data_IF_977406213090
#
_entry.id   IF_977406213090
#
_cell.length_a   1.000
_cell.length_b   1.000
_cell.length_c   1.000
_cell.angle_alpha   90.00
_cell.angle_beta   90.00
_cell.angle_gamma   90.00
#
_symmetry.space_group_name_H-M   'P 1'
#
loop_
_entity.id
_entity.type
_entity.pdbx_description
1 polymer ?
#
# COMPACT_ATOMS: atom_id res chain seq x y z
N UNK A 1 12.68 -0.35 1.90
CA UNK A 1 11.59 -1.57 1.38
C UNK A 1 10.65 -0.94 0.23
N UNK A 2 10.31 -2.18 -0.76
CA UNK A 2 9.29 -1.88 -1.94
C UNK A 2 8.93 -3.27 -2.03
N UNK A 3 7.97 -3.28 -2.93
CA UNK A 3 7.36 -4.46 -3.61
C UNK A 3 6.43 -4.16 -5.08
N UNK A 4 6.01 -5.36 -5.73
CA UNK A 4 5.46 -5.03 -7.02
C UNK A 4 4.80 -6.57 -7.24
N UNK A 5 3.74 -6.01 -7.46
CA UNK A 5 2.45 -7.62 -7.83
C UNK A 5 2.86 -7.79 -9.62
N UNK A 6 3.66 -8.98 -10.01
CA UNK A 6 2.95 -9.02 -11.48
C UNK A 6 2.39 -10.04 -11.86
N UNK A 7 2.12 -9.84 -12.89
CA UNK A 7 0.82 -11.06 -14.06
C UNK A 7 1.93 -11.73 -14.92
N UNK A 8 1.87 -12.79 -14.44
CA UNK A 8 2.37 -13.87 -15.06
C UNK A 8 1.52 -14.58 -15.77
N UNK A 9 2.20 -14.49 -17.60
CA UNK A 9 1.42 -14.99 -18.69
C UNK A 9 0.06 -14.22 -18.49
N UNK A 10 -1.14 -14.77 -19.13
CA UNK A 10 -2.25 -14.26 -19.67
C UNK A 10 -3.31 -14.17 -18.31
N UNK A 11 -2.93 -13.34 -17.10
CA UNK A 11 -4.09 -13.04 -16.01
C UNK A 11 -5.61 -12.79 -16.40
N UNK A 12 -6.37 -13.15 -15.78
CA UNK A 12 -7.49 -13.51 -16.34
C UNK A 12 -8.31 -11.90 -15.89
N UNK A 13 -9.49 -10.71 -16.10
CA UNK A 13 -9.93 -10.02 -15.72
C UNK A 13 -9.94 -9.03 -14.34
N UNK A 14 -9.97 -10.37 -13.36
CA UNK A 14 -10.23 -9.53 -12.16
C UNK A 14 -8.87 -9.75 -11.20
N UNK A 15 -7.86 -10.64 -11.71
CA UNK A 15 -6.28 -10.39 -11.57
C UNK A 15 -5.81 -9.24 -11.86
N UNK A 16 -6.04 -8.43 -13.35
CA UNK A 16 -5.76 -7.33 -14.01
C UNK A 16 -6.37 -6.43 -13.30
N UNK A 17 -7.84 -6.57 -12.90
CA UNK A 17 -8.41 -5.62 -11.94
C UNK A 17 -7.86 -5.79 -10.31
N UNK A 18 -7.28 -6.54 -9.95
CA UNK A 18 -6.90 -6.58 -8.77
C UNK A 18 -5.54 -5.60 -8.54
N UNK A 19 -4.73 -6.22 -9.60
CA UNK A 19 -3.59 -5.70 -9.70
C UNK A 19 -3.65 -4.11 -9.45
N UNK A 20 -3.95 -3.05 -10.67
CA UNK A 20 -4.15 -2.22 -10.97
C UNK A 20 -4.65 -1.44 -9.99
N UNK A 21 -5.79 -1.97 -8.86
CA UNK A 21 -6.37 -1.84 -7.92
C UNK A 21 -5.74 -1.52 -7.10
N UNK A 22 -4.96 -2.32 -6.31
CA UNK A 22 -3.77 -2.24 -5.83
C UNK A 22 -2.23 -0.87 -5.95
N UNK A 23 -2.03 -0.52 -7.23
CA UNK A 23 -1.55 0.02 -7.29
C UNK A 23 -2.52 1.62 -7.40
N UNK A 24 -3.13 1.36 -7.93
CA UNK A 24 -4.37 3.33 -7.66
C UNK A 24 -4.11 3.28 -6.45
N UNK A 25 -4.17 2.48 -5.12
CA UNK A 25 -4.57 2.69 -3.46
C UNK A 25 -3.42 3.29 -2.95
N UNK A 26 -2.52 2.86 -3.71
CA UNK A 26 -0.84 3.02 -3.58
C UNK A 26 -0.54 4.69 -3.64
N UNK A 27 -0.57 5.06 -5.56
CA UNK A 27 -0.78 6.17 -5.67
C UNK A 27 -1.65 6.88 -5.54
N UNK A 28 -2.70 7.26 -4.54
CA UNK A 28 -3.68 7.75 -4.02
C UNK A 28 -3.39 8.08 -3.35
N UNK A 29 -2.70 7.39 -1.50
CA UNK A 29 -2.49 7.52 -0.67
C UNK A 29 -1.20 8.73 -1.14
N UNK A 30 -0.18 7.83 -2.14
CA UNK A 30 1.58 8.28 -1.62
C UNK A 30 1.11 10.44 -2.28
N UNK A 31 -0.38 10.64 -3.34
CA UNK A 31 -0.46 11.83 -3.20
C UNK A 31 -1.11 13.33 -2.52
N UNK A 32 -1.78 12.10 -1.15
CA UNK A 32 -1.51 12.76 0.21
C UNK A 32 -0.33 12.71 1.10
N UNK A 33 0.82 12.26 0.75
CA UNK A 33 1.42 12.69 1.77
C UNK A 33 2.40 14.09 1.07
N UNK A 34 2.09 14.80 2.39
CA UNK A 34 2.90 16.42 2.90
C UNK A 34 2.84 16.45 4.14
N UNK A 35 3.72 17.82 4.53
CA UNK A 35 3.32 18.06 6.33
C UNK A 35 2.32 18.49 6.45
N UNK A 36 1.82 17.91 7.60
CA UNK A 36 0.70 18.13 7.98
C UNK A 36 -0.58 17.41 7.79
N UNK A 37 -0.45 16.35 7.10
CA UNK A 37 -1.65 15.31 6.67
C UNK A 37 -1.28 13.47 7.96
N UNK A 38 -2.32 13.72 8.49
CA UNK A 38 -2.53 12.54 9.50
C UNK A 38 -2.67 11.22 9.09
N UNK A 39 -1.49 10.48 9.40
CA UNK A 39 -1.03 9.07 8.95
C UNK A 39 -2.54 8.20 8.93
N UNK A 40 -3.74 8.33 10.02
CA UNK A 40 -4.79 7.70 9.85
C UNK A 40 -5.65 8.45 8.22
N UNK A 41 -5.03 9.38 7.77
CA UNK A 41 -5.86 9.20 6.81
C UNK A 41 -5.71 8.75 5.12
N UNK A 42 -4.60 8.38 5.28
CA UNK A 42 -4.28 7.61 4.08
C UNK A 42 -4.89 5.88 3.79
N UNK A 43 -5.46 5.43 4.99
CA UNK A 43 -5.90 4.31 5.24
C UNK A 43 -7.53 4.94 4.75
N UNK A 44 -8.11 5.89 4.66
CA UNK A 44 -9.12 6.05 4.75
C UNK A 44 -9.38 6.70 3.11
N UNK A 45 -8.30 6.78 2.48
CA UNK A 45 -8.25 7.04 0.60
C UNK A 45 -8.29 5.82 0.09
N UNK A 46 -7.25 4.82 0.87
CA UNK A 46 -6.87 3.78 0.33
C UNK A 46 -8.24 3.10 0.01
N UNK A 47 -8.94 2.59 1.45
CA UNK A 47 -10.07 2.39 1.60
C UNK A 47 -10.95 2.50 0.67
N UNK A 48 -11.35 3.62 0.40
CA UNK A 48 -12.28 4.20 -0.42
C UNK A 48 -12.07 3.66 -2.51
N UNK A 49 -10.55 4.08 -2.57
CA UNK A 49 -10.43 3.58 -3.88
C UNK A 49 -10.29 1.85 -4.27
N UNK A 50 -9.84 1.16 -2.76
CA UNK A 50 -10.27 0.08 -3.07
C UNK A 50 -11.70 -0.93 -3.40
N UNK A 51 -12.80 -0.06 -2.31
CA UNK A 51 -14.43 -0.59 -2.41
C UNK A 51 -14.66 0.21 -3.53
N UNK A 52 -14.42 1.41 -4.27
CA UNK A 52 -14.94 1.52 -5.42
C UNK A 52 -14.34 0.69 -6.66
N UNK A 53 -13.29 -0.27 -6.41
CA UNK A 53 -13.15 -1.49 -7.48
C UNK A 53 -13.76 -3.12 -7.07
N UNK A 54 -14.39 -2.87 -6.06
CA UNK A 54 -15.58 -4.44 -5.27
C UNK A 54 -14.06 -4.96 -4.79
N UNK A 55 -13.03 -4.20 -4.58
CA UNK A 55 -11.81 -4.78 -3.45
C UNK A 55 -12.63 -4.65 -1.93
N UNK A 56 -11.57 -5.34 -0.87
CA UNK A 56 -11.49 -5.05 0.48
C UNK A 56 -9.90 -4.85 0.43
N UNK A 57 -9.78 -3.97 2.06
CA UNK A 57 -8.58 -3.70 2.16
C UNK A 57 -7.71 -4.77 3.86
N UNK A 58 -6.84 -5.34 3.90
CA UNK A 58 -6.45 -6.05 4.54
C UNK A 58 -6.10 -5.20 6.18
N UNK A 59 -6.31 -5.97 7.27
CA UNK A 59 -5.75 -4.86 8.33
C UNK A 59 -5.15 -5.31 9.37
N UNK A 60 -4.46 -6.71 9.34
CA UNK A 60 -3.88 -7.37 10.27
C UNK A 60 -1.58 -6.40 10.02
N UNK A 61 -1.78 -6.35 8.84
CA UNK A 61 -0.78 -5.65 8.18
C UNK A 61 -0.66 -4.30 8.37
N UNK A 62 0.52 -3.41 8.46
CA UNK A 62 0.21 -2.12 7.84
C UNK A 62 1.46 -1.32 7.76
N UNK A 63 1.70 -0.45 6.93
CA UNK A 63 3.25 0.48 6.95
C UNK A 63 4.12 0.60 8.03
N UNK A 64 5.05 1.20 7.98
CA UNK A 64 5.60 1.30 9.07
C UNK A 64 6.83 2.62 8.68
N UNK A 65 7.02 2.90 10.18
CA UNK A 65 8.40 4.37 9.74
C UNK A 65 9.85 3.28 9.10
N UNK A 66 10.94 3.96 8.55
CA UNK A 66 11.85 2.56 8.10
C UNK A 66 13.42 3.65 8.18
N UNK A 67 14.66 3.01 8.49
CA UNK A 67 15.63 4.09 7.91
C UNK A 67 16.98 2.84 9.08
N UNK A 68 17.61 3.48 10.02
CA UNK A 68 18.13 3.23 10.84
C UNK A 68 17.63 1.73 12.02
N UNK A 69 16.45 1.59 11.40
CA UNK A 69 15.65 0.22 11.96
C UNK A 69 14.48 0.13 10.59
N UNK A 70 14.42 -1.35 10.80
CA UNK A 70 13.82 -1.93 9.42
C UNK A 70 12.71 -1.66 10.08
N UNK A 71 11.85 -2.12 10.91
CA UNK A 71 10.08 -1.32 11.33
C UNK A 71 10.44 -0.80 12.64
N UNK A 72 9.50 0.53 12.19
CA UNK A 72 9.93 1.62 13.66
C UNK A 72 8.37 1.96 13.46
N UNK A 73 7.77 3.41 14.38
CA UNK A 73 7.28 4.08 14.32
C UNK A 73 7.25 5.42 13.20
N UNK A 74 6.57 5.78 12.30
CA UNK A 74 5.00 5.61 12.69
C UNK A 74 4.43 4.12 12.39
N UNK A 75 3.40 3.45 12.87
CA UNK A 75 2.32 2.38 12.36
C UNK A 75 1.35 3.30 11.09
N UNK A 76 1.41 2.43 10.39
CA UNK A 76 0.64 3.55 9.26
C UNK A 76 -0.37 2.48 7.99
N UNK A 77 -1.74 2.74 9.09
CA UNK A 77 -2.87 1.42 8.71
C UNK A 77 -3.26 1.57 7.14
N UNK A 78 -3.66 0.64 6.78
CA UNK A 78 -4.40 0.93 5.22
C UNK A 78 -5.92 1.28 4.97
N UNK A 79 -6.44 0.82 6.23
CA UNK A 79 -8.28 0.91 6.48
C UNK A 79 -9.13 2.08 6.87
N UNK A 80 -9.91 2.32 6.67
CA UNK A 80 -10.35 3.60 7.12
C UNK A 80 -10.96 3.50 8.45
N UNK A 81 -10.89 4.35 9.31
CA UNK A 81 -11.36 4.71 11.14
C UNK A 81 -10.28 4.20 11.98
N UNK A 82 -9.07 4.07 11.22
CA UNK A 82 -7.77 3.38 11.69
C UNK A 82 -7.37 4.73 13.31
N UNK A 83 -6.91 3.82 14.33
CA UNK A 83 -6.57 5.18 15.05
C UNK A 83 -4.55 5.84 15.39
N UNK A 84 -4.16 5.64 14.12
CA UNK A 84 -2.72 5.67 13.85
C UNK A 84 -2.76 6.86 14.49
N UNK A 85 -1.61 7.29 15.20
CA UNK A 85 -1.16 8.71 15.60
C UNK A 85 -0.16 9.23 14.71
N UNK A 86 0.31 10.30 14.80
CA UNK A 86 1.10 11.43 14.26
C UNK A 86 0.80 12.21 13.10
N UNK A 87 1.59 13.40 12.81
CA UNK A 87 0.91 14.16 11.73
C UNK A 87 2.77 14.28 10.82
N UNK A 88 2.36 13.92 10.09
CA UNK A 88 3.16 14.21 8.86
C UNK A 88 4.41 15.48 8.79
N UNK A 89 5.67 15.78 9.05
CA UNK A 89 6.65 16.25 9.03
C UNK A 89 7.90 16.30 7.93
N UNK A 90 8.81 17.59 7.65
CA UNK A 90 9.44 17.01 6.85
C UNK A 90 11.22 15.94 7.46
N UNK A 91 11.38 15.08 6.62
CA UNK A 91 12.38 14.59 6.97
C UNK A 91 11.88 13.50 7.77
N UNK A 92 10.42 13.11 7.52
CA UNK A 92 9.74 11.74 8.19
C UNK A 92 10.03 10.66 6.95
N UNK A 93 10.37 9.14 7.30
CA UNK A 93 10.82 8.13 6.38
C UNK A 93 9.79 7.14 6.81
N UNK A 94 9.13 6.68 5.88
CA UNK A 94 8.26 5.86 6.11
C UNK A 94 7.50 4.63 5.05
N UNK A 95 6.89 3.58 5.04
CA UNK A 95 6.69 2.74 3.83
C UNK A 95 5.08 3.02 3.75
N UNK A 96 4.41 3.18 2.69
CA UNK A 96 3.15 2.87 2.59
C UNK A 96 2.97 1.77 1.56
N UNK A 97 2.11 0.63 1.92
CA UNK A 97 2.21 -1.10 1.71
C UNK A 97 0.89 -1.76 1.55
N UNK A 98 0.00 -1.04 0.71
CA UNK A 98 -1.41 -1.60 1.11
C UNK A 98 -1.93 -2.98 -0.04
N UNK A 99 -2.34 -4.06 0.82
CA UNK A 99 -2.55 -5.08 0.69
C UNK A 99 -4.13 -4.86 0.39
N UNK A 100 -4.46 -5.45 -0.76
CA UNK A 100 -5.88 -5.72 -1.63
C UNK A 100 -6.26 -6.90 -1.53
N UNK A 101 -7.55 -7.31 -1.52
CA UNK A 101 -7.99 -8.38 -1.64
C UNK A 101 -9.21 -8.22 -2.35
N UNK A 102 -9.49 -9.01 -3.69
CA UNK A 102 -10.94 -9.64 -4.27
C UNK A 102 -11.80 -9.82 -2.90
N UNK A 103 -11.49 -10.56 -2.12
CA UNK A 103 -12.56 -10.98 -1.62
C UNK A 103 -12.69 -10.45 0.18
N UNK A 104 -13.00 -11.19 1.10
CA UNK A 104 -13.14 -10.52 2.40
C UNK A 104 -11.84 -9.92 2.56
N UNK A 105 -11.73 -8.80 3.67
CA UNK A 105 -10.05 -8.16 4.14
C UNK A 105 -9.73 -9.40 5.36
N UNK A 106 -10.18 -10.76 5.55
CA UNK A 106 -9.76 -11.48 6.74
C UNK A 106 -8.68 -11.96 6.16
N UNK A 107 -7.86 -12.69 7.17
CA UNK A 107 -6.19 -13.10 6.90
C UNK A 107 -6.15 -14.14 8.15
N UNK A 108 -5.53 -15.01 7.85
CA UNK A 108 -4.77 -16.35 8.36
C UNK A 108 -3.37 -16.61 8.43
N UNK A 109 -2.86 -16.62 9.04
CA UNK A 109 -1.38 -17.17 9.14
C UNK A 109 -1.22 -18.55 8.98
N UNK A 110 -0.91 -19.17 8.16
CA UNK A 110 -0.15 -20.64 8.06
C UNK A 110 0.24 -21.54 9.19
N UNK A 111 0.61 -22.15 9.40
CA UNK A 111 2.03 -22.90 10.01
C UNK A 111 2.73 -22.92 10.44
N UNK A 112 4.16 -22.21 9.43
CA UNK A 112 5.18 -21.82 9.17
C UNK A 112 5.54 -20.52 10.37
N UNK A 113 4.58 -19.74 10.74
CA UNK A 113 4.16 -18.67 11.36
C UNK A 113 3.99 -17.32 10.25
N UNK A 114 4.60 -17.17 9.21
CA UNK A 114 4.98 -16.43 7.99
C UNK A 114 3.63 -15.88 7.03
N UNK A 115 3.38 -17.12 6.77
CA UNK A 115 2.34 -17.11 5.61
C UNK A 115 0.96 -16.78 6.03
N UNK A 116 0.83 -15.48 5.41
CA UNK A 116 -0.53 -14.47 5.67
C UNK A 116 -1.33 -14.93 4.15
N UNK A 117 -2.66 -15.90 4.38
CA UNK A 117 -3.64 -15.96 3.41
C UNK A 117 -4.76 -15.53 3.63
N UNK A 118 -5.66 -14.57 2.70
CA UNK A 118 -7.09 -14.92 2.86
C UNK A 118 -8.04 -16.30 3.19
N UNK A 119 -8.98 -15.09 4.33
CA UNK A 119 -9.61 -16.53 4.81
C UNK A 119 -10.61 -16.96 4.18
N UNK A 120 -10.83 -16.09 2.72
CA UNK A 120 -12.04 -16.89 1.61
C UNK A 120 -10.72 -17.41 0.38
N UNK A 121 -10.05 -17.78 0.36
CA UNK A 121 -8.85 -18.03 -0.80
C UNK A 121 -8.86 -17.49 -1.93
N UNK A 122 -9.49 -16.38 -1.73
CA UNK A 122 -9.37 -15.48 -3.03
C UNK A 122 -7.63 -14.63 -2.86
N UNK A 123 -7.66 -13.79 -3.98
CA UNK A 123 -6.67 -13.44 -4.56
C UNK A 123 -6.10 -11.97 -3.52
N UNK A 124 -5.15 -12.06 -3.68
CA UNK A 124 -4.61 -10.75 -3.06
C UNK A 124 -3.36 -10.27 -3.64
N UNK A 125 -3.13 -8.29 -3.76
CA UNK A 125 -2.17 -7.85 -4.32
C UNK A 125 -1.93 -6.97 -3.36
N UNK A 126 -0.22 -6.54 -3.52
CA UNK A 126 0.20 -5.41 -2.82
C UNK A 126 1.10 -5.12 -3.90
N UNK A 127 1.23 -3.34 -3.82
CA UNK A 127 2.52 -2.66 -3.96
C UNK A 127 3.29 -1.85 -2.71
N UNK A 128 4.64 -1.39 -2.75
CA UNK A 128 4.93 -0.53 -1.61
C UNK A 128 5.93 0.52 -2.07
N UNK A 129 6.23 1.44 -1.83
CA UNK A 129 6.94 2.28 -1.42
C UNK A 129 7.71 2.92 -0.37
N UNK A 130 8.63 2.89 -0.40
CA UNK A 130 9.54 3.71 0.89
C UNK A 130 9.37 5.47 0.76
N UNK A 131 9.04 6.09 1.11
CA UNK A 131 8.64 7.79 0.88
C UNK A 131 9.01 8.63 1.85
N UNK A 132 9.79 9.87 1.35
CA UNK A 132 10.57 10.63 2.55
C UNK A 132 9.49 11.82 2.08
N UNK A 133 9.08 12.22 3.48
CA UNK A 133 8.42 13.79 3.17
C UNK A 133 9.27 14.82 3.08
N UNK A 134 8.61 15.55 2.21
CA UNK A 134 9.55 17.07 1.63
C UNK A 134 8.92 18.18 2.44
N UNK A 135 9.50 19.55 2.33
CA UNK A 135 8.33 20.65 2.87
C UNK A 135 7.24 20.67 2.10
N UNK A 136 7.28 20.40 0.75
CA UNK A 136 5.95 20.65 0.45
C UNK A 136 5.03 19.37 -0.19
N UNK A 137 5.54 17.95 -0.01
CA UNK A 137 5.04 16.83 -0.41
C UNK A 137 5.68 15.52 0.21
N UNK A 138 6.10 14.34 -0.76
CA UNK A 138 7.17 13.54 -0.63
C UNK A 138 8.06 13.15 -1.77
N UNK A 139 9.32 12.63 -2.21
CA UNK A 139 9.96 11.85 -2.34
C UNK A 139 9.58 10.34 -2.21
N UNK A 140 9.71 9.86 -3.31
CA UNK A 140 9.15 8.21 -3.68
C UNK A 140 10.88 7.52 -3.39
N UNK A 141 11.33 7.40 -2.29
CA UNK A 141 12.50 6.82 -2.39
C UNK A 141 13.38 5.93 -3.58
N UNK A 142 12.37 5.13 -3.47
CA UNK A 142 12.42 3.19 -4.18
C UNK A 142 11.69 3.45 -5.60
N UNK A 143 10.72 4.53 -6.19
CA UNK A 143 10.55 4.81 -7.18
C UNK A 143 11.88 4.02 -8.85
N UNK A 144 11.30 3.88 -9.40
CA UNK A 144 11.89 3.37 -10.55
C UNK A 144 12.68 4.62 -11.64
N UNK A 145 14.02 4.53 -11.86
CA UNK A 145 14.77 5.50 -12.41
C UNK A 145 13.43 6.24 -13.56
N UNK A 146 14.13 7.76 -13.33
CA UNK A 146 13.22 8.73 -14.49
C UNK A 146 11.91 8.34 -14.31
N UNK A 147 11.06 7.72 -13.15
CA UNK A 147 9.78 7.67 -13.11
C UNK A 147 9.60 7.93 -11.48
N UNK A 148 9.61 9.10 -11.09
CA UNK A 148 9.47 9.83 -9.80
C UNK A 148 8.45 9.61 -9.25
N UNK A 149 7.09 9.75 -10.13
CA UNK A 149 6.03 10.09 -9.72
C UNK A 149 4.59 8.46 -10.29
N UNK A 150 3.98 7.90 -9.63
CA UNK A 150 3.59 6.79 -10.36
C UNK A 150 2.35 7.07 -10.84
N UNK A 151 2.92 6.25 -12.43
CA UNK A 151 1.63 6.00 -13.29
C UNK A 151 0.91 4.19 -13.60
N UNK A 152 0.15 4.39 -13.49
CA UNK A 152 -0.14 2.94 -14.05
C UNK A 152 0.14 2.65 -15.86
N UNK A 153 0.79 1.28 -15.56
CA UNK A 153 1.09 1.06 -16.84
C UNK A 153 1.06 -0.29 -17.15
N UNK A 154 0.25 -0.73 -17.61
CA UNK A 154 0.34 -2.63 -17.84
C UNK A 154 1.20 -3.15 -18.06
N UNK A 155 2.14 -2.80 -18.90
CA UNK A 155 3.36 -3.28 -19.46
C UNK A 155 4.50 -3.55 -18.41
N UNK A 156 4.45 -2.85 -17.64
CA UNK A 156 5.20 -2.61 -16.59
C UNK A 156 5.02 -4.13 -15.01
N UNK A 157 4.03 -4.60 -14.98
CA UNK A 157 3.19 -5.29 -14.61
C UNK A 157 3.49 -7.05 -15.36
N UNK A 158 3.78 -6.51 -16.37
CA UNK A 158 3.38 -8.50 -16.86
C UNK A 158 4.96 -9.10 -16.89
#
# INVERSE_FOLDING_TARGET
DLNETFLVGNADPDGKRLVETAFNCLAEALAMVKPGTLYRDLGTRIHKTAQAAGCSVVRTYCGHGIGSLFHTAPNVPHYHRNKAKGVMRPGHVFTVEPMINLGVPGDVTWGDNWTAVTTDGRRSAQFEHTVLVTETGCEIMTARENEPVMRWDLDKVR
#
